data_IF_085737294999
#
_entry.id   IF_085737294999
#
_cell.length_a   1.000
_cell.length_b   1.000
_cell.length_c   1.000
_cell.angle_alpha   90.00
_cell.angle_beta   90.00
_cell.angle_gamma   90.00
#
_symmetry.space_group_name_H-M   'P 1'
#
loop_
_entity.id
_entity.type
_entity.pdbx_description
1 polymer ?
#
# COMPACT_ATOMS: atom_id res chain seq x y z
N UNK A 1 -63.30 4.73 45.43
CA UNK A 1 -62.42 5.29 45.66
C UNK A 1 -61.05 4.06 45.20
N UNK A 2 -61.42 3.47 44.36
CA UNK A 2 -59.85 2.49 44.20
C UNK A 2 -59.95 1.71 42.50
N UNK A 3 -59.52 2.87 41.70
CA UNK A 3 -59.25 2.44 40.26
C UNK A 3 -58.10 2.84 39.78
N UNK A 4 -57.36 3.89 40.52
CA UNK A 4 -56.78 5.16 39.48
C UNK A 4 -55.17 4.53 39.87
N UNK A 5 -54.61 3.40 40.54
CA UNK A 5 -52.90 3.13 40.89
C UNK A 5 -52.38 2.03 40.15
N UNK A 6 -53.32 1.79 39.18
CA UNK A 6 -52.60 0.53 38.31
C UNK A 6 -52.37 0.61 36.92
N UNK A 7 -52.72 2.15 36.67
CA UNK A 7 -52.08 2.56 35.45
C UNK A 7 -50.81 2.85 35.34
N UNK A 8 -50.15 3.73 36.54
CA UNK A 8 -49.12 4.47 36.42
C UNK A 8 -47.61 3.32 36.50
N UNK A 9 -47.95 2.52 36.92
CA UNK A 9 -46.89 1.13 37.32
C UNK A 9 -46.26 0.29 35.77
N UNK A 10 -47.08 0.48 34.82
CA UNK A 10 -46.47 -0.17 33.76
C UNK A 10 -46.47 0.43 32.95
N UNK A 11 -46.50 2.10 32.90
CA UNK A 11 -46.06 2.59 31.80
C UNK A 11 -44.73 3.46 32.31
N UNK A 12 -44.15 2.52 33.54
CA UNK A 12 -42.67 3.35 33.87
C UNK A 12 -41.50 2.11 33.49
N UNK A 13 -42.65 0.65 33.66
CA UNK A 13 -41.79 -0.08 32.91
C UNK A 13 -41.11 -0.19 31.42
N UNK A 14 -42.03 0.21 30.98
CA UNK A 14 -41.72 0.45 29.18
C UNK A 14 -40.49 1.44 28.98
N UNK A 15 -40.32 2.21 29.96
CA UNK A 15 -39.02 3.77 29.65
C UNK A 15 -37.96 3.17 29.67
N UNK A 16 -37.63 2.35 31.03
CA UNK A 16 -36.66 1.47 31.05
C UNK A 16 -36.08 0.88 30.27
N UNK A 17 -36.68 0.24 29.01
CA UNK A 17 -36.11 -1.18 28.11
C UNK A 17 -35.21 -0.06 26.61
N UNK A 18 -35.61 1.63 26.52
CA UNK A 18 -35.08 1.98 25.72
C UNK A 18 -33.70 2.57 26.14
N UNK A 19 -33.09 2.18 26.69
CA UNK A 19 -31.76 2.66 27.13
C UNK A 19 -30.60 1.52 27.21
N UNK A 20 -31.04 0.07 26.77
CA UNK A 20 -30.16 -0.50 26.73
C UNK A 20 -29.30 -0.33 24.86
N UNK A 21 -28.49 1.04 24.93
CA UNK A 21 -27.60 0.58 24.04
C UNK A 21 -26.85 0.03 23.77
N UNK A 22 -26.43 -1.01 22.28
CA UNK A 22 -26.38 -2.44 22.34
C UNK A 22 -24.64 -1.22 21.58
N UNK A 23 -23.48 -1.14 22.37
CA UNK A 23 -22.47 -0.79 22.00
C UNK A 23 -21.90 -1.66 20.83
N UNK A 24 -22.29 -1.64 19.94
CA UNK A 24 -21.35 -2.77 18.75
C UNK A 24 -20.09 -2.25 18.97
N UNK A 25 -19.08 -2.93 19.57
CA UNK A 25 -17.85 -2.89 19.90
C UNK A 25 -17.43 -3.76 18.36
N UNK A 26 -16.80 -2.80 17.32
CA UNK A 26 -16.05 -3.12 16.22
C UNK A 26 -14.53 -4.22 16.34
N UNK A 27 -14.34 -5.25 16.45
CA UNK A 27 -13.49 -5.90 16.45
C UNK A 27 -12.52 -5.97 15.14
N UNK A 28 -11.17 -6.14 15.34
CA UNK A 28 -10.50 -6.19 14.69
C UNK A 28 -9.77 -7.51 14.37
N UNK A 29 -9.66 -7.79 13.31
CA UNK A 29 -9.46 -9.56 13.30
C UNK A 29 -8.22 -8.86 12.28
N UNK A 30 -6.79 -9.61 12.29
CA UNK A 30 -5.13 -9.15 11.60
C UNK A 30 -5.28 -10.38 11.05
N UNK A 31 -4.29 -11.06 10.06
CA UNK A 31 -3.79 -11.85 9.44
C UNK A 31 -2.35 -11.13 8.63
N UNK A 32 -1.29 -12.08 8.88
CA UNK A 32 0.09 -11.52 8.22
C UNK A 32 -0.20 -12.54 7.09
N UNK A 33 -0.08 -11.38 5.92
CA UNK A 33 -0.09 -11.38 4.52
C UNK A 33 1.14 -11.80 4.21
N UNK A 34 2.19 -10.79 4.69
CA UNK A 34 3.71 -11.69 4.37
C UNK A 34 4.50 -11.83 5.37
N UNK A 35 5.76 -12.11 5.78
CA UNK A 35 6.98 -11.91 6.11
C UNK A 35 7.92 -12.26 5.46
N UNK A 36 8.97 -11.35 5.46
CA UNK A 36 10.41 -11.98 5.15
C UNK A 36 11.43 -11.23 5.67
N UNK A 37 13.00 -11.69 5.46
CA UNK A 37 14.12 -10.82 6.46
C UNK A 37 14.47 -10.10 5.82
N UNK A 38 14.82 -9.03 6.18
CA UNK A 38 15.89 -7.73 5.53
C UNK A 38 17.10 -7.90 5.86
N UNK A 39 17.72 -7.39 5.08
CA UNK A 39 19.28 -7.41 5.31
C UNK A 39 19.97 -6.71 6.57
N UNK A 40 19.11 -5.79 6.32
CA UNK A 40 19.46 -4.49 7.67
C UNK A 40 18.02 -3.66 7.86
N UNK A 41 18.54 -3.24 9.41
CA UNK A 41 17.33 -2.73 9.74
C UNK A 41 16.50 -1.47 8.89
N UNK A 42 15.33 -1.88 8.80
CA UNK A 42 14.26 -0.67 7.76
C UNK A 42 14.20 0.54 8.47
N UNK A 43 14.71 1.68 7.85
CA UNK A 43 14.84 2.79 8.63
C UNK A 43 13.39 3.85 8.33
N UNK A 44 13.04 3.17 7.33
CA UNK A 44 11.52 3.98 6.75
C UNK A 44 10.78 3.55 5.81
N UNK A 45 9.63 3.64 6.18
CA UNK A 45 8.65 2.58 4.80
C UNK A 45 7.63 3.61 4.28
N UNK A 46 7.18 3.93 3.00
CA UNK A 46 6.48 4.04 2.25
C UNK A 46 5.63 3.64 1.40
N UNK A 47 3.82 3.56 1.61
CA UNK A 47 3.23 2.73 0.83
C UNK A 47 2.65 3.66 -0.50
N UNK A 48 2.76 3.35 -1.11
CA UNK A 48 1.94 4.18 -2.43
C UNK A 48 0.58 3.97 -2.27
N UNK A 49 0.05 5.72 -2.63
CA UNK A 49 -1.61 6.07 -1.98
C UNK A 49 -2.56 4.87 -3.05
N UNK A 50 -2.06 4.58 -4.33
CA UNK A 50 -3.00 3.29 -5.06
C UNK A 50 -2.55 1.45 -4.16
N UNK A 51 -1.75 1.77 -2.73
CA UNK A 51 -1.68 0.42 -2.39
C UNK A 51 -0.81 -0.26 -2.96
N UNK A 52 -0.08 -0.08 -4.45
CA UNK A 52 0.18 -1.32 -5.10
C UNK A 52 1.90 -1.58 -4.84
N UNK A 53 2.52 -0.48 -4.06
CA UNK A 53 4.13 -0.95 -3.97
C UNK A 53 4.11 -0.33 -2.75
N UNK A 54 5.07 -0.83 -1.73
CA UNK A 54 6.06 -0.49 -0.36
C UNK A 54 7.23 -0.02 -0.86
N UNK A 55 7.58 1.02 -0.54
CA UNK A 55 9.05 2.01 -0.82
C UNK A 55 9.70 1.74 0.63
N UNK A 56 10.96 0.64 0.71
CA UNK A 56 11.40 -0.05 2.23
C UNK A 56 12.65 0.91 2.23
N UNK A 57 13.06 1.73 2.89
CA UNK A 57 14.05 2.40 3.21
C UNK A 57 15.22 1.46 4.18
N UNK A 58 16.32 1.13 3.11
CA UNK A 58 16.97 0.48 4.46
C UNK A 58 18.50 1.15 3.97
N UNK A 59 19.72 0.53 4.82
CA UNK A 59 20.73 1.91 4.99
C UNK A 59 21.84 1.41 3.44
N UNK A 60 21.37 2.41 3.22
CA UNK A 60 22.10 2.42 1.72
C UNK A 60 21.26 1.93 0.10
N UNK A 61 19.97 1.43 0.43
CA UNK A 61 19.09 1.30 -0.58
C UNK A 61 17.62 1.42 -0.36
N UNK A 62 17.09 1.62 -1.48
CA UNK A 62 15.45 1.73 -1.20
C UNK A 62 14.80 0.54 -2.08
N UNK A 63 13.99 -0.37 -1.17
CA UNK A 63 13.75 -1.66 -1.90
C UNK A 63 11.89 -1.52 -2.56
N UNK A 64 11.77 -1.59 -3.41
CA UNK A 64 10.56 -1.82 -3.93
C UNK A 64 9.77 -2.98 -4.01
N UNK A 65 8.76 -3.28 -3.29
CA UNK A 65 7.91 -4.36 -2.47
C UNK A 65 6.92 -4.35 -3.31
N UNK A 66 6.09 -5.04 -4.74
CA UNK A 66 5.36 -5.40 -5.12
C UNK A 66 4.03 -6.22 -3.85
N UNK A 67 2.84 -5.57 -3.71
CA UNK A 67 1.78 -5.99 -3.12
C UNK A 67 1.55 -6.95 -3.87
N UNK A 68 0.59 -6.69 -5.04
CA UNK A 68 0.29 -7.55 -6.30
C UNK A 68 0.99 -8.91 -6.15
N UNK A 69 2.45 -8.85 -6.72
CA UNK A 69 3.62 -9.96 -6.76
C UNK A 69 3.98 -10.74 -5.35
N UNK A 70 3.84 -9.81 -4.25
CA UNK A 70 4.47 -10.54 -2.54
C UNK A 70 5.57 -10.67 -3.05
N UNK A 71 6.67 -9.42 -3.80
CA UNK A 71 7.57 -9.97 -3.88
C UNK A 71 8.64 -8.68 -4.17
N UNK A 72 9.82 -8.48 -3.93
CA UNK A 72 10.90 -7.17 -4.23
C UNK A 72 10.97 -7.41 -5.71
N UNK A 73 10.46 -6.43 -6.19
CA UNK A 73 10.75 -6.16 -7.67
C UNK A 73 11.67 -5.77 -8.34
N UNK A 74 12.36 -4.43 -7.44
CA UNK A 74 13.59 -3.64 -7.35
C UNK A 74 14.21 -3.11 -6.39
N UNK A 75 15.14 -2.55 -6.59
CA UNK A 75 16.04 -1.87 -5.66
C UNK A 75 16.86 -0.49 -6.08
N UNK A 76 16.75 0.40 -5.58
CA UNK A 76 17.62 1.61 -5.79
C UNK A 76 18.64 1.69 -5.00
N UNK A 77 20.11 2.07 -5.24
CA UNK A 77 21.03 2.32 -4.56
C UNK A 77 21.09 3.82 -4.00
N UNK A 78 21.48 4.04 -2.50
CA UNK A 78 21.02 5.80 -2.57
C UNK A 78 22.30 5.84 -1.62
N UNK A 79 22.56 7.04 -0.69
CA UNK A 79 23.42 6.85 0.11
C UNK A 79 23.11 6.84 1.60
N UNK A 80 23.97 6.26 2.20
CA UNK A 80 24.02 5.15 3.60
C UNK A 80 23.63 6.57 4.88
N UNK A 81 23.07 7.86 4.41
CA UNK A 81 22.78 8.83 5.41
C UNK A 81 21.61 9.22 5.13
N UNK A 82 20.69 8.51 4.15
CA UNK A 82 19.15 8.78 3.99
C UNK A 82 18.64 7.94 5.28
N UNK A 83 17.39 8.62 5.94
CA UNK A 83 16.41 7.94 7.23
C UNK A 83 15.44 8.16 7.02
N UNK A 84 14.65 8.99 6.17
CA UNK A 84 13.45 9.12 5.56
C UNK A 84 12.81 9.04 3.98
N UNK A 85 12.00 8.80 3.38
CA UNK A 85 11.31 8.18 2.21
C UNK A 85 9.97 8.59 2.38
N UNK A 86 9.58 9.66 1.10
CA UNK A 86 8.64 9.78 0.29
C UNK A 86 8.47 9.53 -0.85
N UNK A 87 7.14 9.09 -1.48
CA UNK A 87 6.49 8.99 -3.01
C UNK A 87 5.65 9.56 -3.25
N UNK A 88 5.72 10.38 -4.52
CA UNK A 88 4.37 11.08 -4.81
C UNK A 88 4.05 10.27 -6.43
N UNK A 89 3.24 9.66 -6.58
CA UNK A 89 2.53 8.31 -7.56
C UNK A 89 2.27 9.21 -8.63
N UNK A 90 1.72 10.69 -8.23
CA UNK A 90 1.32 11.82 -9.35
C UNK A 90 2.62 12.37 -10.56
N UNK A 91 3.62 12.38 -9.76
CA UNK A 91 4.65 13.02 -10.57
C UNK A 91 6.01 11.93 -10.67
N UNK A 92 5.68 10.93 -10.05
CA UNK A 92 6.65 9.46 -9.95
C UNK A 92 7.99 9.97 -9.18
N UNK A 93 7.91 10.75 -8.56
CA UNK A 93 9.21 11.40 -7.53
C UNK A 93 8.97 10.53 -6.23
N UNK A 94 10.35 10.18 -6.09
CA UNK A 94 10.82 9.58 -4.73
C UNK A 94 11.84 10.96 -4.24
N UNK A 95 11.46 10.99 -2.95
CA UNK A 95 12.21 11.93 -2.14
C UNK A 95 12.81 11.28 -0.81
N UNK A 96 14.24 11.70 -0.59
CA UNK A 96 14.81 10.87 0.34
C UNK A 96 15.43 12.49 1.14
N UNK A 97 15.48 12.35 2.47
CA UNK A 97 15.89 12.96 3.51
C UNK A 97 17.01 12.13 4.69
N UNK A 98 17.89 13.10 5.00
CA UNK A 98 18.90 12.99 6.35
C UNK A 98 18.40 13.85 7.29
N UNK A 99 18.27 13.56 8.49
CA UNK A 99 17.66 14.61 9.62
C UNK A 99 19.52 14.86 10.30
N UNK A 100 20.36 14.24 10.06
CA UNK A 100 21.67 14.37 10.37
C UNK A 100 22.22 15.54 9.58
N UNK A 101 22.14 15.04 8.52
CA UNK A 101 22.87 15.95 7.39
C UNK A 101 22.56 17.32 6.90
N UNK A 102 21.25 17.15 7.01
CA UNK A 102 20.60 17.92 6.61
C UNK A 102 20.46 18.33 5.02
N UNK A 103 20.30 16.88 4.27
CA UNK A 103 20.53 16.28 3.00
C UNK A 103 18.87 16.35 2.52
N UNK A 104 18.79 16.35 1.57
CA UNK A 104 17.42 15.88 0.54
C UNK A 104 17.74 15.55 -1.02
N UNK A 105 17.75 14.25 -1.59
CA UNK A 105 17.39 13.98 -2.43
C UNK A 105 16.65 13.72 -2.75
N UNK A 106 16.30 14.32 -4.76
CA UNK A 106 14.90 13.87 -5.17
C UNK A 106 15.33 13.32 -6.59
N UNK A 107 14.36 11.88 -6.47
CA UNK A 107 14.55 11.24 -7.65
C UNK A 107 13.20 10.56 -9.07
N UNK A 108 13.30 10.83 -9.82
CA UNK A 108 12.83 10.72 -10.90
C UNK A 108 12.30 9.12 -11.03
N UNK A 109 11.21 8.47 -10.98
CA UNK A 109 11.07 6.70 -11.18
C UNK A 109 10.92 6.74 -12.33
N UNK A 110 11.00 6.11 -13.21
CA UNK A 110 10.67 5.36 -14.47
C UNK A 110 10.39 3.87 -14.11
N UNK A 111 9.16 3.23 -14.25
CA UNK A 111 8.75 2.23 -14.23
C UNK A 111 8.74 1.11 -15.53
N UNK A 112 9.93 0.72 -15.82
CA UNK A 112 10.42 0.30 -17.13
C UNK A 112 9.18 -1.56 -16.93
N UNK A 113 8.47 -1.76 -18.16
CA UNK A 113 7.84 -3.02 -18.17
C UNK A 113 8.63 -4.13 -19.42
N UNK A 114 9.73 -4.98 -18.76
CA UNK A 114 9.81 -5.74 -19.92
C UNK A 114 9.08 -6.77 -20.08
N UNK A 115 8.53 -6.85 -21.38
CA UNK A 115 7.80 -8.13 -22.29
C UNK A 115 8.50 -8.97 -22.61
N UNK A 116 8.47 -10.56 -22.50
CA UNK A 116 8.83 -11.55 -22.90
C UNK A 116 8.54 -11.47 -24.27
N UNK A 117 8.62 -11.18 -25.62
CA UNK A 117 8.15 -11.26 -26.43
C UNK A 117 8.33 -12.81 -27.73
N UNK A 118 9.24 -13.47 -26.82
CA UNK A 118 10.04 -14.80 -27.69
C UNK A 118 8.69 -15.76 -27.52
N UNK A 119 8.75 -16.19 -28.68
CA UNK A 119 7.61 -17.43 -29.09
C UNK A 119 6.03 -16.76 -29.41
N UNK A 120 5.94 -15.59 -29.19
CA UNK A 120 4.71 -15.03 -29.66
C UNK A 120 4.65 -14.69 -31.30
N UNK A 121 3.66 -14.43 -31.85
CA UNK A 121 3.78 -14.51 -33.32
C UNK A 121 4.13 -12.85 -33.72
N UNK A 122 5.15 -12.91 -34.63
CA UNK A 122 5.62 -11.99 -35.46
C UNK A 122 5.22 -11.40 -36.61
N UNK A 123 5.50 -10.36 -37.31
CA UNK A 123 5.60 -10.15 -38.59
C UNK A 123 7.06 -8.81 -39.07
N UNK A 124 7.38 -9.11 -39.84
CA UNK A 124 9.01 -8.64 -39.66
C UNK A 124 10.72 -9.29 -40.09
N UNK A 125 11.73 -8.36 -40.36
CA UNK A 125 12.58 -8.99 -39.87
C UNK A 125 12.79 -9.89 -38.40
N UNK A 126 13.57 -10.70 -38.05
CA UNK A 126 13.60 -11.07 -36.58
C UNK A 126 14.91 -9.87 -35.93
N UNK A 127 15.67 -9.58 -36.69
CA UNK A 127 17.07 -8.33 -36.48
C UNK A 127 16.26 -6.98 -36.41
N UNK A 128 14.63 -6.59 -36.64
CA UNK A 128 14.36 -5.27 -36.83
C UNK A 128 14.91 -4.90 -35.78
N UNK A 129 15.68 -3.28 -36.01
CA UNK A 129 15.91 -2.33 -34.66
C UNK A 129 15.23 -2.06 -33.58
N UNK A 130 13.61 -2.15 -33.83
CA UNK A 130 12.71 -1.41 -33.07
C UNK A 130 11.56 -2.53 -33.37
N UNK A 131 11.09 -3.37 -32.58
CA UNK A 131 9.58 -3.89 -31.89
C UNK A 131 8.45 -3.35 -32.19
N UNK A 132 7.64 -3.31 -32.35
CA UNK A 132 5.74 -2.85 -32.23
C UNK A 132 5.59 -3.84 -31.42
N UNK A 133 4.93 -3.70 -29.89
CA UNK A 133 3.93 -4.99 -29.06
C UNK A 133 2.67 -4.13 -29.13
N UNK A 134 2.03 -5.02 -29.65
CA UNK A 134 0.44 -4.71 -29.38
C UNK A 134 -0.34 -5.76 -28.75
N UNK A 135 -1.59 -5.55 -27.98
CA UNK A 135 -1.90 -6.21 -27.01
C UNK A 135 -3.73 -5.61 -27.98
N UNK A 136 -4.31 -6.85 -28.24
CA UNK A 136 -5.43 -7.15 -28.84
C UNK A 136 -6.82 -7.59 -27.43
N UNK A 137 -7.19 -7.33 -27.15
CA UNK A 137 -8.23 -7.77 -26.51
C UNK A 137 -9.48 -8.65 -27.20
N UNK A 138 -9.30 -9.87 -27.66
CA UNK A 138 -10.55 -10.52 -28.90
C UNK A 138 -11.97 -10.95 -27.56
N UNK A 139 -12.75 -9.59 -27.90
CA UNK A 139 -14.00 -10.17 -26.70
C UNK A 139 -14.72 -11.31 -27.99
#
# INVERSE_FOLDING_TARGET
MRKIIVGMGVFCFCICWMFFSHHAMADVESKIIKEFDLKTEPLDIFQSPDAQLLFILIRGEVLIYSIGQQRITDQILVDKEFDRIAYSPQTKILTLTSSTNKKLQILSLEFIQKFEVSGLPFKGPEDAPVTLVVFSDYQ
#
